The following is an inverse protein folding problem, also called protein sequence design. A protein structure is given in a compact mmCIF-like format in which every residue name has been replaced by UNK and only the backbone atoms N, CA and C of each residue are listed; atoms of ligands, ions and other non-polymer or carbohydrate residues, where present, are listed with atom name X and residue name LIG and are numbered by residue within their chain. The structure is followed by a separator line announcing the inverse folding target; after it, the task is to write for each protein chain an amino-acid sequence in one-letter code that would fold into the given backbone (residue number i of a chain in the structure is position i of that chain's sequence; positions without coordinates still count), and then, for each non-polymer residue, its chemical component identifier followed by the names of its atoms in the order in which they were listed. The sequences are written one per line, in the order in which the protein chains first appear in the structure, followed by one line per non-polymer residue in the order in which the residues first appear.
data_IF_967248245661
#
_entry.id   IF_967248245661
#
_cell.length_a   1.000
_cell.length_b   1.000
_cell.length_c   1.000
_cell.angle_alpha   90.00
_cell.angle_beta   90.00
_cell.angle_gamma   90.00
#
_symmetry.space_group_name_H-M   'P 1'
#
loop_
_entity.id
_entity.type
_entity.pdbx_description
1 polymer ?
#
# COMPACT_ATOMS: atom_id res chain seq x y z
N UNK A 1 -0.75 2.77 -36.17
CA UNK A 1 0.35 2.47 -35.54
C UNK A 1 1.12 4.19 -35.07
N UNK A 2 1.06 5.26 -36.12
CA UNK A 2 1.14 6.55 -35.69
C UNK A 2 0.33 7.22 -34.56
N UNK A 3 -0.93 7.16 -34.76
CA UNK A 3 -1.93 7.46 -34.09
C UNK A 3 -1.66 6.91 -32.15
N UNK A 4 -1.28 5.91 -32.03
CA UNK A 4 -1.00 5.21 -30.74
C UNK A 4 -0.19 5.75 -30.07
N UNK A 5 1.22 5.88 -31.19
CA UNK A 5 2.44 6.72 -30.42
C UNK A 5 2.21 7.86 -29.84
N UNK A 6 1.22 8.71 -30.99
CA UNK A 6 1.27 9.87 -30.77
C UNK A 6 -0.05 10.06 -29.41
N UNK A 7 -0.77 9.54 -29.12
CA UNK A 7 -1.51 9.14 -27.84
C UNK A 7 -0.91 8.73 -26.54
N UNK A 8 0.33 8.28 -26.64
CA UNK A 8 0.85 7.75 -25.65
C UNK A 8 1.87 8.96 -24.99
N UNK A 9 2.41 9.44 -25.92
CA UNK A 9 3.19 10.91 -25.83
C UNK A 9 2.28 12.72 -25.46
N UNK A 10 1.30 12.25 -25.88
CA UNK A 10 0.10 13.63 -25.61
C UNK A 10 -0.27 13.13 -23.84
N UNK A 11 -0.49 11.80 -23.91
CA UNK A 11 -0.86 11.28 -21.67
C UNK A 11 0.03 11.58 -21.45
N UNK A 12 1.40 11.25 -21.93
CA UNK A 12 3.18 11.65 -20.94
C UNK A 12 2.94 12.56 -20.67
N UNK A 13 2.62 13.61 -21.94
CA UNK A 13 2.52 15.31 -21.50
C UNK A 13 2.27 16.11 -20.32
N UNK A 14 0.50 15.48 -20.63
CA UNK A 14 -0.29 15.60 -19.71
C UNK A 14 -0.30 15.03 -18.21
N UNK A 15 -0.24 13.58 -18.32
CA UNK A 15 0.38 13.32 -17.23
C UNK A 15 1.82 14.01 -16.28
N UNK A 16 2.32 14.64 -16.75
CA UNK A 16 3.83 15.08 -16.04
C UNK A 16 3.53 16.91 -16.16
N UNK A 17 2.81 17.44 -16.79
CA UNK A 17 2.34 18.87 -17.35
C UNK A 17 1.64 19.10 -16.22
N UNK A 18 0.38 18.15 -16.41
CA UNK A 18 -1.20 18.80 -15.53
C UNK A 18 -1.27 18.36 -13.84
N UNK A 19 -0.24 17.58 -13.61
CA UNK A 19 -0.32 16.54 -12.61
C UNK A 19 1.02 16.97 -11.37
N UNK A 20 0.38 17.49 -10.22
CA UNK A 20 1.31 17.84 -9.25
C UNK A 20 1.75 16.73 -8.25
N UNK A 21 3.09 15.98 -9.43
CA UNK A 21 4.05 15.00 -8.79
C UNK A 21 4.23 15.70 -7.49
N UNK A 22 4.63 15.11 -6.49
CA UNK A 22 5.30 15.37 -5.28
C UNK A 22 6.83 14.99 -5.47
N UNK A 23 7.77 16.03 -5.23
CA UNK A 23 9.08 15.33 -5.28
C UNK A 23 9.52 14.26 -4.29
N UNK A 24 10.52 13.90 -5.03
CA UNK A 24 10.86 12.07 -4.32
C UNK A 24 10.67 11.72 -2.76
N UNK A 25 11.63 12.87 -2.11
CA UNK A 25 11.30 13.06 -0.53
C UNK A 25 10.28 13.13 -0.07
N UNK A 26 9.19 13.71 -0.68
CA UNK A 26 7.89 13.79 -0.23
C UNK A 26 6.95 12.72 -0.71
N UNK A 27 7.56 11.67 -1.67
CA UNK A 27 6.68 10.57 -1.87
C UNK A 27 7.17 9.41 -0.88
N UNK A 28 8.13 9.35 -0.90
CA UNK A 28 9.45 8.22 0.14
C UNK A 28 8.69 8.55 1.96
N UNK A 29 8.76 9.54 2.16
CA UNK A 29 8.14 9.99 3.44
C UNK A 29 6.54 9.29 3.85
N UNK A 30 5.47 9.65 2.78
CA UNK A 30 4.46 8.89 2.24
C UNK A 30 4.25 7.44 2.27
N UNK A 31 5.15 7.00 1.61
CA UNK A 31 5.60 5.31 1.56
C UNK A 31 6.33 5.34 3.35
N UNK A 32 7.04 5.77 3.81
CA UNK A 32 7.27 5.72 4.84
C UNK A 32 6.34 5.47 6.19
N UNK A 33 5.22 6.13 5.81
CA UNK A 33 4.08 6.17 6.84
C UNK A 33 3.54 5.19 7.09
N UNK A 34 2.87 5.15 5.32
CA UNK A 34 2.12 3.27 5.08
C UNK A 34 3.02 2.37 5.69
N UNK A 35 3.93 1.90 5.25
CA UNK A 35 4.93 1.24 5.77
C UNK A 35 4.84 1.15 7.52
N UNK A 36 4.97 2.17 8.12
CA UNK A 36 5.02 1.81 9.33
C UNK A 36 3.35 1.17 9.69
N UNK A 37 2.16 2.19 9.38
CA UNK A 37 0.95 2.12 9.64
C UNK A 37 0.89 0.36 9.44
N UNK A 38 1.44 -0.74 8.29
CA UNK A 38 1.37 -1.97 8.03
C UNK A 38 2.11 -2.58 8.88
N UNK A 39 2.89 -1.92 9.60
CA UNK A 39 3.49 -2.87 10.77
C UNK A 39 2.64 -2.95 11.92
N UNK A 40 2.23 -2.09 12.67
CA UNK A 40 1.35 -1.86 13.29
C UNK A 40 -0.07 -2.54 12.94
N UNK A 41 -0.58 -3.16 12.20
CA UNK A 41 -1.76 -2.95 11.50
C UNK A 41 -1.56 -5.01 11.42
N UNK A 42 -0.21 -5.55 11.07
CA UNK A 42 0.27 -6.76 11.22
C UNK A 42 0.23 -7.50 12.48
N UNK A 43 1.19 -6.59 13.84
CA UNK A 43 1.06 -6.75 14.73
C UNK A 43 -0.21 -7.08 16.07
N UNK A 44 -1.27 -6.44 15.21
CA UNK A 44 -2.86 -6.44 15.98
C UNK A 44 -2.73 -7.88 15.06
N UNK A 45 -3.11 -8.04 14.01
CA UNK A 45 -3.77 -9.20 13.19
C UNK A 45 -2.21 -10.24 14.34
N UNK A 46 -1.61 -10.14 14.43
CA UNK A 46 -0.27 -11.68 15.17
C UNK A 46 -1.32 -11.44 16.63
N UNK A 47 -2.07 -10.53 16.89
CA UNK A 47 -2.52 -10.74 18.51
C UNK A 47 -4.35 -11.79 18.81
N UNK A 48 -4.43 -10.75 17.71
CA UNK A 48 -5.88 -11.35 17.10
C UNK A 48 -5.91 -12.92 16.99
N UNK A 49 -4.89 -13.70 16.13
CA UNK A 49 -4.76 -14.80 15.45
C UNK A 49 -3.94 -15.58 16.62
N UNK A 50 -3.37 -15.12 17.44
CA UNK A 50 -2.78 -15.80 18.49
C UNK A 50 -3.60 -16.40 19.74
N UNK A 51 -4.96 -15.11 19.82
CA UNK A 51 -5.97 -15.14 20.81
C UNK A 51 -6.89 -16.32 20.71
N UNK A 52 -6.64 -16.36 19.03
CA UNK A 52 -8.17 -17.57 18.21
C UNK A 52 -7.58 -18.94 18.27
N UNK A 53 -6.19 -19.11 18.19
CA UNK A 53 -5.12 -19.85 18.12
C UNK A 53 -5.45 -20.87 19.62
N UNK A 54 -5.01 -20.27 20.47
CA UNK A 54 -5.10 -20.48 21.94
C UNK A 54 -6.57 -20.50 22.67
N UNK A 55 -7.81 -19.86 22.37
CA UNK A 55 -8.95 -19.59 22.37
C UNK A 55 -9.68 -21.83 22.02
N UNK A 56 -9.48 -21.66 20.80
CA UNK A 56 -9.78 -22.87 20.11
C UNK A 56 -9.09 -24.16 20.36
N UNK A 57 -7.89 -24.00 20.65
CA UNK A 57 -7.14 -25.12 21.60
C UNK A 57 -7.28 -25.50 22.78
N UNK A 58 -8.23 -24.61 23.77
CA UNK A 58 -8.48 -24.70 25.03
C UNK A 58 -9.90 -25.35 24.80
N UNK A 59 -11.22 -25.05 23.69
CA UNK A 59 -12.48 -25.69 23.55
C UNK A 59 -12.11 -26.84 23.12
N UNK A 60 -11.01 -27.66 22.16
CA UNK A 60 -11.20 -28.06 21.65
C UNK A 60 -10.16 -29.21 22.52
N UNK A 61 -9.50 -28.89 23.78
CA UNK A 61 -9.05 -30.16 24.46
C UNK A 61 -10.02 -29.88 26.27
N UNK A 62 -11.05 -29.23 25.79
CA UNK A 62 -11.92 -29.69 27.30
C UNK A 62 -13.37 -30.23 26.74
#
# INVERSE_FOLDING_TARGET
MRKFINYCKESYVELTKKVTWPTWDKLQSSALLVMVATVILALVLFVVDFAFEHLMTAIYTL
#
